data_IF_108836482829
#
_entry.id   IF_108836482829
#
_cell.length_a   1.000
_cell.length_b   1.000
_cell.length_c   1.000
_cell.angle_alpha   90.00
_cell.angle_beta   90.00
_cell.angle_gamma   90.00
#
_symmetry.space_group_name_H-M   'P 1'
#
loop_
_entity.id
_entity.type
_entity.pdbx_description
1 polymer ?
#
# COMPACT_ATOMS: atom_id res chain seq x y z
N UNK A 1 6.91 -8.27 -12.33
CA UNK A 1 7.91 -7.61 -13.46
C UNK A 1 8.79 -8.03 -13.66
N UNK A 2 9.56 -9.13 -13.25
CA UNK A 2 10.66 -9.91 -13.97
C UNK A 2 10.31 -10.45 -14.99
N UNK A 3 8.92 -11.37 -14.94
CA UNK A 3 8.64 -11.86 -16.02
C UNK A 3 8.03 -11.60 -17.27
N UNK A 4 7.75 -10.22 -16.73
CA UNK A 4 7.39 -9.10 -18.16
C UNK A 4 8.50 -8.79 -18.65
N UNK A 5 9.43 -8.21 -18.15
CA UNK A 5 10.82 -7.64 -18.56
C UNK A 5 11.40 -8.83 -19.69
N UNK A 6 11.57 -10.23 -18.93
CA UNK A 6 11.56 -11.46 -19.25
C UNK A 6 11.67 -11.28 -20.82
N UNK A 7 10.13 -11.22 -21.05
CA UNK A 7 9.00 -11.23 -22.32
C UNK A 7 9.41 -10.14 -23.37
N UNK A 8 9.73 -9.14 -22.37
CA UNK A 8 10.15 -7.82 -23.46
C UNK A 8 11.67 -7.89 -23.98
N UNK A 9 12.47 -8.95 -23.41
CA UNK A 9 13.45 -8.44 -23.47
C UNK A 9 14.37 -7.18 -23.28
N UNK A 10 14.18 -6.67 -21.71
CA UNK A 10 14.57 -5.98 -21.18
C UNK A 10 14.69 -6.12 -20.06
N UNK A 11 15.50 -5.52 -19.86
CA UNK A 11 16.42 -5.88 -18.22
C UNK A 11 16.27 -4.39 -17.35
N UNK A 12 16.28 -5.02 -16.14
CA UNK A 12 15.24 -3.68 -14.76
C UNK A 12 16.51 -3.11 -14.43
N UNK A 13 17.06 -2.11 -14.36
CA UNK A 13 17.62 -1.21 -13.77
C UNK A 13 17.41 -0.45 -12.40
N UNK A 14 17.40 -1.46 -11.08
CA UNK A 14 17.05 -0.30 -10.05
C UNK A 14 17.73 0.99 -9.42
N UNK A 15 19.01 0.95 -10.33
CA UNK A 15 19.48 2.29 -9.76
C UNK A 15 18.51 3.37 -10.30
N UNK A 16 18.00 3.48 -11.80
CA UNK A 16 16.54 4.11 -12.31
C UNK A 16 15.86 4.17 -11.28
N UNK A 17 15.25 3.63 -10.82
CA UNK A 17 14.20 3.74 -9.98
C UNK A 17 14.53 4.48 -8.89
N UNK A 18 16.03 4.37 -8.08
CA UNK A 18 16.54 5.25 -6.68
C UNK A 18 16.59 6.81 -8.11
N UNK A 19 17.08 7.14 -8.95
CA UNK A 19 17.43 8.79 -9.27
C UNK A 19 16.00 8.76 -9.38
N UNK A 20 14.64 8.28 -9.71
CA UNK A 20 13.63 8.69 -10.48
C UNK A 20 13.02 9.65 -9.10
N UNK A 21 12.93 8.37 -7.83
CA UNK A 21 12.75 8.99 -6.91
C UNK A 21 13.44 10.02 -6.43
N UNK A 22 14.85 10.18 -6.25
CA UNK A 22 15.64 11.69 -5.96
C UNK A 22 14.97 12.86 -6.91
N UNK A 23 14.99 12.74 -8.03
CA UNK A 23 14.67 13.83 -8.60
C UNK A 23 13.29 14.38 -8.88
N UNK A 24 12.39 13.01 -8.04
CA UNK A 24 10.71 13.37 -8.24
C UNK A 24 10.57 14.17 -6.35
N UNK A 25 11.54 13.71 -5.40
CA UNK A 25 11.42 14.34 -3.86
C UNK A 25 11.80 15.78 -3.99
N UNK A 26 13.22 15.83 -4.87
CA UNK A 26 13.24 17.48 -4.95
C UNK A 26 12.69 18.66 -5.46
N UNK A 27 11.62 18.40 -6.30
CA UNK A 27 10.73 18.89 -6.95
C UNK A 27 9.26 19.00 -6.14
N UNK A 28 8.78 18.23 -5.32
CA UNK A 28 7.50 17.69 -4.86
C UNK A 28 7.43 17.41 -3.60
N UNK A 29 6.70 18.22 -2.37
CA UNK A 29 6.55 18.30 -1.25
C UNK A 29 5.92 16.54 -0.75
N UNK A 30 5.80 16.01 -1.82
CA UNK A 30 5.15 14.23 -1.05
C UNK A 30 5.43 13.65 -2.63
N UNK A 31 5.91 12.26 -2.38
CA UNK A 31 5.83 11.31 -3.44
C UNK A 31 5.27 9.87 -2.73
N UNK A 32 4.44 9.75 -3.54
CA UNK A 32 3.63 8.35 -3.36
C UNK A 32 4.45 7.51 -4.22
N UNK A 33 4.79 6.66 -3.76
CA UNK A 33 5.61 5.04 -4.55
C UNK A 33 4.44 3.77 -4.69
N UNK A 34 3.89 3.50 -5.41
CA UNK A 34 3.27 2.33 -5.69
C UNK A 34 4.50 1.03 -6.36
N UNK A 35 4.17 -0.22 -5.59
CA UNK A 35 5.03 -1.26 -5.35
C UNK A 35 4.21 -1.48 -7.00
N UNK A 36 4.90 -3.19 -7.24
CA UNK A 36 4.30 -3.83 -8.25
C UNK A 36 3.81 -5.29 -7.44
N UNK A 37 2.88 -5.57 -7.41
CA UNK A 37 1.76 -6.69 -6.70
C UNK A 37 2.53 -6.72 -5.22
N UNK A 38 2.58 -7.95 -4.61
CA UNK A 38 3.13 -8.53 -3.07
C UNK A 38 4.84 -8.07 -2.84
N UNK A 39 4.86 -7.56 -1.91
CA UNK A 39 6.07 -7.37 -1.28
C UNK A 39 7.24 -8.37 -1.55
N UNK A 40 7.03 -9.35 -1.38
CA UNK A 40 8.00 -10.40 -1.90
C UNK A 40 7.90 -10.99 -3.69
N UNK A 41 7.70 -10.17 -4.84
CA UNK A 41 7.18 -9.97 -6.06
C UNK A 41 8.84 -9.67 -6.21
N UNK A 42 9.35 -10.57 -7.19
CA UNK A 42 10.55 -10.03 -7.87
C UNK A 42 10.92 -9.00 -9.08
N UNK A 43 11.98 -8.37 -8.48
CA UNK A 43 11.84 -6.97 -9.74
C UNK A 43 12.94 -7.44 -10.93
N UNK A 44 14.27 -7.93 -9.85
CA UNK A 44 15.17 -9.18 -10.70
C UNK A 44 15.51 -10.51 -10.12
N UNK A 45 16.17 -10.73 -10.49
CA UNK A 45 16.59 -12.03 -10.14
C UNK A 45 16.90 -12.26 -8.21
N UNK A 46 17.45 -11.56 -8.03
CA UNK A 46 18.15 -11.11 -6.45
C UNK A 46 17.74 -10.00 -5.81
N UNK A 47 16.54 -8.90 -6.49
CA UNK A 47 15.69 -8.06 -5.77
C UNK A 47 14.60 -8.62 -5.86
N UNK A 48 13.45 -8.53 -4.68
CA UNK A 48 12.41 -8.22 -4.52
C UNK A 48 11.96 -7.09 -4.18
N UNK A 49 10.51 -6.21 -4.20
CA UNK A 49 9.62 -5.54 -3.65
C UNK A 49 10.12 -5.02 -2.63
N UNK A 50 10.56 -6.01 -1.26
CA UNK A 50 10.50 -5.39 0.22
C UNK A 50 12.14 -4.89 -0.11
N UNK A 51 13.35 -5.57 -0.99
CA UNK A 51 14.62 -5.02 -0.49
C UNK A 51 14.56 -3.45 -1.41
N UNK A 52 13.40 -3.45 -2.59
CA UNK A 52 13.59 -2.26 -3.00
C UNK A 52 13.19 -1.15 -2.57
N UNK A 53 11.97 -1.23 -1.38
CA UNK A 53 11.33 -0.47 -0.33
C UNK A 53 12.70 -0.22 1.00
N UNK A 54 13.33 -1.21 1.40
CA UNK A 54 14.43 -1.41 2.29
C UNK A 54 15.42 0.11 1.57
N UNK A 55 16.10 -0.54 0.36
CA UNK A 55 16.83 0.43 -0.39
C UNK A 55 16.36 2.11 -0.69
N UNK A 56 15.41 2.05 -0.85
CA UNK A 56 14.49 4.17 -0.68
C UNK A 56 14.29 4.33 0.24
N UNK A 57 14.47 3.31 1.72
CA UNK A 57 14.41 4.13 2.48
C UNK A 57 12.36 4.64 3.11
N UNK A 58 11.85 4.02 2.26
CA UNK A 58 10.55 4.29 2.72
C UNK A 58 9.70 3.72 3.97
N UNK A 59 8.84 4.48 4.06
CA UNK A 59 7.65 3.50 5.37
C UNK A 59 6.33 3.00 4.20
N UNK A 60 6.01 2.17 4.76
CA UNK A 60 4.94 1.27 4.14
C UNK A 60 3.60 1.75 4.60
N UNK A 61 2.27 2.49 3.71
CA UNK A 61 1.20 2.12 3.98
C UNK A 61 0.72 0.94 3.06
N UNK A 62 0.25 -0.31 4.01
CA UNK A 62 0.03 -1.17 3.71
C UNK A 62 -1.98 -1.26 3.19
N UNK A 63 -2.40 -1.54 1.68
CA UNK A 63 -3.39 -1.80 1.97
C UNK A 63 -4.30 -3.20 2.06
N UNK A 64 -5.14 -3.56 3.13
CA UNK A 64 -5.41 -4.71 2.67
C UNK A 64 -6.83 -4.83 2.38
N UNK A 65 -6.90 -6.11 1.91
CA UNK A 65 -8.79 -6.08 1.39
C UNK A 65 -9.54 -6.18 2.53
N UNK A 66 -10.16 -6.05 2.68
CA UNK A 66 -11.69 -6.45 4.06
C UNK A 66 -12.25 -7.16 3.76
N UNK A 67 -11.73 -8.90 4.15
CA UNK A 67 -12.72 -10.23 3.46
C UNK A 67 -11.83 -11.07 3.83
N UNK A 68 -12.75 -12.62 3.67
CA UNK A 68 -11.74 -13.38 3.74
C UNK A 68 -10.28 -14.23 3.39
N UNK A 69 -9.53 -14.30 3.94
CA UNK A 69 -8.03 -14.70 3.71
C UNK A 69 -7.27 -13.66 3.93
N UNK A 70 -8.19 -11.77 3.89
CA UNK A 70 -7.00 -11.09 4.40
C UNK A 70 -6.26 -11.33 5.39
N UNK A 71 -6.91 -11.93 6.67
CA UNK A 71 -6.21 -12.31 7.63
C UNK A 71 -4.73 -12.43 7.65
N UNK A 72 -4.38 -13.76 6.95
CA UNK A 72 -3.19 -14.31 6.83
C UNK A 72 -2.16 -13.79 5.88
N UNK A 73 -2.67 -13.34 4.82
CA UNK A 73 -2.28 -12.21 3.33
C UNK A 73 -1.55 -10.94 4.16
N UNK A 74 -2.44 -10.55 5.56
CA UNK A 74 -2.01 -9.40 5.93
C UNK A 74 -0.69 -9.71 6.95
N UNK A 75 -1.14 -10.57 7.71
CA UNK A 75 -0.36 -10.78 8.98
C UNK A 75 1.31 -11.39 7.73
N UNK A 76 1.55 -12.19 7.13
CA UNK A 76 2.40 -12.60 6.78
C UNK A 76 3.01 -11.36 6.06
N UNK A 77 2.09 -10.54 5.30
CA UNK A 77 3.24 -9.38 4.81
C UNK A 77 3.80 -8.42 5.59
N UNK A 78 2.90 -8.07 6.56
CA UNK A 78 3.14 -7.34 7.92
C UNK A 78 4.76 -7.75 8.72
N UNK A 79 4.56 -9.49 8.79
CA UNK A 79 6.15 -10.07 9.09
C UNK A 79 6.84 -10.01 8.31
N UNK A 80 6.77 -10.32 7.19
CA UNK A 80 7.58 -9.64 6.07
C UNK A 80 8.67 -8.69 6.40
N UNK A 81 7.64 -7.61 6.01
CA UNK A 81 7.96 -6.02 5.95
C UNK A 81 9.03 -5.96 7.23
N UNK A 82 8.26 -6.49 8.69
CA UNK A 82 9.29 -6.45 9.67
C UNK A 82 10.64 -7.20 10.12
N UNK A 83 10.57 -7.98 9.42
CA UNK A 83 11.61 -9.07 9.21
C UNK A 83 12.93 -8.68 8.52
N UNK A 84 12.40 -7.89 7.48
CA UNK A 84 13.26 -6.92 6.80
C UNK A 84 13.75 -5.31 7.00
N UNK A 85 13.17 -5.26 7.99
CA UNK A 85 13.32 -3.93 8.88
C UNK A 85 13.19 -3.38 7.94
N UNK A 86 11.84 -2.90 7.42
CA UNK A 86 11.14 -2.07 6.82
C UNK A 86 10.02 -1.61 7.63
N UNK A 87 9.86 -0.08 7.63
CA UNK A 87 8.81 0.71 9.00
C UNK A 87 7.71 0.30 7.87
N UNK A 88 6.74 0.26 8.67
CA UNK A 88 5.56 0.20 8.81
C UNK A 88 4.40 1.72 9.22
N UNK A 89 3.98 2.54 8.05
CA UNK A 89 3.45 3.61 8.66
C UNK A 89 1.86 3.23 9.33
N UNK A 90 1.07 2.21 8.25
CA UNK A 90 0.16 1.60 8.81
C UNK A 90 -0.91 0.89 7.75
N UNK A 91 -1.97 0.78 7.99
CA UNK A 91 -2.94 -0.13 7.50
C UNK A 91 -4.14 1.12 6.28
N UNK A 92 -4.21 0.66 5.05
CA UNK A 92 -6.14 0.98 4.83
C UNK A 92 -6.46 -0.37 4.21
N UNK A 93 -7.79 -0.44 4.97
CA UNK A 93 -8.73 -1.47 4.38
C UNK A 93 -9.38 -0.96 3.32
N UNK A 94 -9.65 -2.06 1.79
CA UNK A 94 -10.09 -1.56 0.86
C UNK A 94 -11.29 -3.22 1.20
N UNK A 95 -12.39 -2.01 0.58
CA UNK A 95 -13.70 -3.38 0.14
C UNK A 95 -13.84 -3.49 -1.33
N UNK A 96 -13.01 -4.17 -1.83
CA UNK A 96 -13.36 -4.41 -3.30
C UNK A 96 -14.91 -4.68 -3.81
N UNK A 97 -15.42 -5.94 -3.17
CA UNK A 97 -16.78 -6.50 -3.55
C UNK A 97 -17.41 -5.42 -3.48
N UNK A 98 -18.96 -5.88 -4.18
CA UNK A 98 -19.93 -5.11 -4.21
C UNK A 98 -20.84 -5.49 -3.09
N UNK A 99 -21.50 -4.92 -2.25
CA UNK A 99 -22.25 -4.96 -0.96
C UNK A 99 -23.91 -5.62 -1.58
N UNK A 100 -24.40 -6.76 -0.72
CA UNK A 100 -24.07 -7.07 0.79
C UNK A 100 -22.46 -7.72 0.90
N UNK A 101 -21.81 -7.31 2.05
CA UNK A 101 -20.52 -8.30 2.04
C UNK A 101 -21.04 -9.51 2.78
N UNK A 102 -20.13 -10.35 3.13
CA UNK A 102 -20.48 -11.68 3.64
C UNK A 102 -20.33 -11.15 5.11
N UNK A 103 -21.19 -11.54 6.04
CA UNK A 103 -21.62 -11.19 7.28
C UNK A 103 -20.62 -12.03 8.21
N UNK A 104 -19.77 -13.06 7.73
CA UNK A 104 -18.97 -13.43 8.23
C UNK A 104 -17.50 -12.83 8.04
N UNK A 105 -17.29 -11.76 7.43
CA UNK A 105 -16.23 -10.97 7.25
C UNK A 105 -16.51 -9.67 8.15
N UNK A 106 -17.46 -9.68 8.93
CA UNK A 106 -16.98 -8.49 9.69
C UNK A 106 -15.91 -8.95 11.17
N UNK A 107 -15.40 -9.54 11.25
CA UNK A 107 -14.38 -9.85 12.24
C UNK A 107 -13.22 -9.98 11.95
N UNK A 108 -12.95 -9.43 10.36
CA UNK A 108 -11.49 -9.61 9.82
C UNK A 108 -10.65 -8.93 10.12
N UNK A 109 -11.19 -7.11 9.87
CA UNK A 109 -10.60 -6.09 9.98
C UNK A 109 -10.08 -5.84 11.85
N UNK A 110 -11.28 -6.15 12.41
CA UNK A 110 -10.94 -6.24 13.97
C UNK A 110 -10.02 -7.01 14.19
N UNK A 111 -9.62 -8.08 13.76
CA UNK A 111 -8.97 -9.55 13.96
C UNK A 111 -7.62 -9.37 13.66
N UNK A 112 -7.07 -8.75 12.82
CA UNK A 112 -5.90 -8.16 11.92
C UNK A 112 -5.17 -7.15 12.37
N UNK A 113 -6.40 -6.09 13.15
CA UNK A 113 -5.95 -4.72 14.35
C UNK A 113 -5.43 -5.19 15.49
N UNK A 114 -6.02 -6.31 15.98
CA UNK A 114 -6.00 -6.64 17.68
C UNK A 114 -4.68 -7.83 17.63
N UNK A 115 -4.23 -8.51 16.25
CA UNK A 115 -2.74 -9.14 15.64
C UNK A 115 -1.83 -8.57 15.52
N UNK A 116 -2.16 -7.22 14.58
CA UNK A 116 -0.48 -6.89 13.95
C UNK A 116 -0.76 -5.73 15.29
N UNK A 117 -1.48 -5.13 15.82
CA UNK A 117 -1.33 -3.97 16.46
C UNK A 117 -0.38 -2.73 15.51
N UNK A 118 -1.28 -2.85 14.35
CA UNK A 118 -0.92 -1.92 13.33
C UNK A 118 -1.76 -0.95 13.36
N UNK A 119 -1.55 0.33 13.33
CA UNK A 119 -2.74 1.33 13.16
C UNK A 119 -3.34 1.18 12.03
N UNK A 120 -4.77 1.50 11.95
CA UNK A 120 -5.45 2.18 10.33
C UNK A 120 -5.60 3.40 10.52
N UNK A 121 -5.69 3.55 9.28
CA UNK A 121 -5.94 5.07 9.01
C UNK A 121 -7.50 4.95 7.84
N UNK A 122 -8.10 3.79 7.67
CA UNK A 122 -9.74 3.74 7.72
C UNK A 122 -10.28 3.08 6.74
N UNK A 123 -11.11 2.79 6.15
CA UNK A 123 -11.48 1.78 5.31
C UNK A 123 -12.15 2.51 4.01
N UNK A 124 -12.06 2.00 3.05
CA UNK A 124 -12.71 2.55 1.92
C UNK A 124 -13.97 1.71 1.43
N UNK A 125 -14.96 2.27 0.98
CA UNK A 125 -15.87 1.37 0.38
C UNK A 125 -15.85 1.04 -1.24
N UNK A 126 -16.51 -0.25 -1.17
CA UNK A 126 -16.55 -0.25 -3.05
C UNK A 126 -17.58 0.76 -3.63
N UNK A 127 -16.98 1.71 -4.90
CA UNK A 127 -17.29 2.53 -5.51
C UNK A 127 -17.67 1.87 -6.89
N UNK A 128 -18.78 1.94 -7.26
CA UNK A 128 -19.03 1.29 -8.39
C UNK A 128 -18.59 2.47 -10.15
N UNK A 129 -18.31 2.11 -11.00
CA UNK A 129 -17.72 2.88 -12.04
C UNK A 129 -16.05 3.47 -12.03
N UNK A 130 -15.25 3.27 -10.94
CA UNK A 130 -14.31 4.02 -10.78
C UNK A 130 -13.49 3.49 -11.96
N UNK A 131 -12.54 4.31 -12.23
CA UNK A 131 -12.10 5.57 -11.92
C UNK A 131 -13.17 6.66 -12.56
N UNK A 132 -13.87 6.62 -14.20
CA UNK A 132 -14.73 7.29 -14.42
C UNK A 132 -15.56 8.16 -13.60
N UNK A 133 -16.00 7.75 -12.28
CA UNK A 133 -17.09 8.06 -11.10
C UNK A 133 -16.47 8.57 -10.15
N UNK A 134 -15.08 8.96 -9.96
CA UNK A 134 -14.09 9.70 -9.18
C UNK A 134 -14.69 10.86 -8.35
N UNK A 135 -14.69 12.05 -9.66
CA UNK A 135 -15.29 13.29 -9.02
C UNK A 135 -16.81 13.11 -8.08
N UNK A 136 -17.42 12.04 -8.28
CA UNK A 136 -18.48 11.81 -7.66
C UNK A 136 -18.47 11.22 -5.86
N UNK A 137 -17.41 11.00 -6.37
CA UNK A 137 -17.25 9.69 -5.11
C UNK A 137 -16.08 10.39 -4.12
N UNK A 138 -15.19 10.99 -4.76
CA UNK A 138 -13.99 11.85 -3.55
C UNK A 138 -13.67 11.91 -3.00
N UNK A 139 -14.92 12.84 -2.04
CA UNK A 139 -15.00 13.44 -0.81
C UNK A 139 -15.13 12.65 -0.06
N UNK A 140 -16.60 11.82 -0.26
CA UNK A 140 -17.22 10.65 0.31
C UNK A 140 -15.98 9.43 0.83
N UNK A 141 -15.16 9.05 -0.27
CA UNK A 141 -13.62 8.34 0.45
C UNK A 141 -13.09 8.96 1.13
N UNK A 142 -12.38 10.08 0.70
CA UNK A 142 -11.40 11.04 1.76
C UNK A 142 -11.76 10.82 2.80
N UNK A 143 -13.55 11.16 3.03
CA UNK A 143 -14.12 11.20 4.68
C UNK A 143 -14.17 9.95 5.14
N UNK A 144 -13.51 8.59 4.84
CA UNK A 144 -13.42 7.64 5.17
C UNK A 144 -12.18 7.58 5.70
N UNK A 145 -11.19 7.98 5.37
CA UNK A 145 -9.63 8.14 5.70
C UNK A 145 -9.22 8.53 6.49
N UNK A 146 -8.16 8.52 7.50
CA UNK A 146 -7.48 9.86 8.87
C UNK A 146 -6.45 10.20 7.84
N UNK A 147 -6.73 11.19 6.72
CA UNK A 147 -5.76 11.57 6.29
C UNK A 147 -4.93 12.33 7.06
N UNK A 148 -5.74 13.58 8.14
CA UNK A 148 -4.83 14.37 8.73
C UNK A 148 -3.64 13.45 9.18
N UNK A 149 -4.26 12.43 10.29
CA UNK A 149 -3.31 11.82 10.98
C UNK A 149 -1.98 10.91 9.82
N UNK A 150 -2.63 10.49 8.57
CA UNK A 150 -1.34 9.96 7.46
C UNK A 150 -0.10 11.30 7.31
N UNK A 151 -0.61 12.50 7.18
CA UNK A 151 0.25 13.59 6.97
C UNK A 151 0.98 13.50 8.28
N UNK A 152 0.43 13.99 9.75
CA UNK A 152 1.47 13.85 10.62
C UNK A 152 2.26 13.23 10.77
N UNK A 153 1.75 11.55 10.18
CA UNK A 153 3.13 10.56 10.90
C UNK A 153 3.98 10.45 9.40
N UNK A 154 3.74 11.04 8.29
CA UNK A 154 4.73 11.37 6.97
C UNK A 154 5.68 12.80 7.58
N UNK A 155 5.13 13.32 8.69
CA UNK A 155 5.43 14.97 9.33
C UNK A 155 5.59 15.90 7.89
N UNK A 156 4.59 15.84 6.95
CA UNK A 156 3.99 16.86 5.72
C UNK A 156 2.86 17.55 6.46
N UNK A 157 3.27 18.98 7.56
CA UNK A 157 1.67 19.45 8.10
C UNK A 157 1.74 20.68 7.28
N UNK A 158 2.68 20.56 6.14
CA UNK A 158 1.71 21.97 5.37
C UNK A 158 1.32 21.68 4.31
N UNK A 159 0.94 20.23 3.82
CA UNK A 159 -0.31 19.93 2.88
C UNK A 159 -1.61 19.38 3.04
N UNK A 160 -2.17 19.95 4.63
CA UNK A 160 -3.36 20.29 4.71
C UNK A 160 -4.26 21.16 4.86
#
# INVERSE_FOLDING_TARGET
MLAAAAHANVEIDPTRITQALRTLSARHDCVLVEGIGGVLVPVTVDLFVVDLIKRLGLPVLLVARAGLGSINHTLLTLDCLRTHGVPILGLVFNHPARPPADPDESATIPTILRLSHVRSFGELPYCEGLPATWPRHRDALIARLDVQGLLDALGLRKLA
#
